data_IF_320252052601
#
_entry.id   IF_320252052601
#
_cell.length_a   1.000
_cell.length_b   1.000
_cell.length_c   1.000
_cell.angle_alpha   90.00
_cell.angle_beta   90.00
_cell.angle_gamma   90.00
#
_symmetry.space_group_name_H-M   'P 1'
#
loop_
_entity.id
_entity.type
_entity.pdbx_description
1 polymer ?
#
# COMPACT_ATOMS: atom_id res chain seq x y z
N UNK A 1 2.22 -1.93 -17.46
CA UNK A 1 3.67 -1.60 -16.14
C UNK A 1 3.18 -2.63 -15.19
N UNK A 2 3.84 -3.62 -15.11
CA UNK A 2 4.29 -4.76 -13.42
C UNK A 2 3.84 -3.65 -12.26
N UNK A 3 2.54 -4.39 -12.19
CA UNK A 3 2.13 -3.37 -10.18
C UNK A 3 2.80 -3.71 -9.30
N UNK A 4 2.61 -2.69 -8.54
CA UNK A 4 4.03 -3.28 -7.58
C UNK A 4 3.31 -3.45 -5.96
N UNK A 5 2.08 -4.13 -5.97
CA UNK A 5 1.17 -4.28 -5.28
C UNK A 5 0.58 -5.97 -5.77
N UNK A 6 0.68 -7.02 -4.92
CA UNK A 6 -0.19 -8.10 -4.59
C UNK A 6 -1.61 -8.06 -4.27
N UNK A 7 -2.26 -7.32 -5.56
CA UNK A 7 -3.88 -7.32 -4.97
C UNK A 7 -4.30 -8.73 -5.32
N UNK A 8 -3.82 -9.57 -5.94
CA UNK A 8 -4.18 -11.26 -6.13
C UNK A 8 -4.39 -11.74 -4.71
N UNK A 9 -2.94 -11.83 -4.25
CA UNK A 9 -2.84 -12.26 -2.77
C UNK A 9 -3.52 -11.55 -1.46
N UNK A 10 -3.95 -10.21 -1.95
CA UNK A 10 -4.58 -9.63 -0.97
C UNK A 10 -6.18 -9.75 -1.02
N UNK A 11 -6.45 -10.45 -2.16
CA UNK A 11 -8.21 -10.54 -1.96
C UNK A 11 -8.03 -12.61 -2.04
N UNK A 12 -6.97 -13.12 -1.96
CA UNK A 12 -7.14 -14.29 -1.92
C UNK A 12 -7.03 -14.38 0.04
N UNK A 13 -6.26 -13.80 0.66
CA UNK A 13 -5.99 -13.85 1.97
C UNK A 13 -7.53 -13.79 2.93
N UNK A 14 -7.48 -14.88 3.67
CA UNK A 14 -8.58 -14.67 4.26
C UNK A 14 -8.60 -13.21 5.53
N UNK A 15 -10.15 -12.97 5.38
CA UNK A 15 -10.09 -11.73 6.98
C UNK A 15 -10.34 -11.94 7.83
N UNK A 16 -9.14 -11.83 8.92
CA UNK A 16 -9.80 -11.75 10.46
C UNK A 16 -10.56 -11.27 11.18
N UNK A 17 -11.73 -11.60 11.87
CA UNK A 17 -12.77 -10.86 12.38
C UNK A 17 -12.60 -10.37 13.89
N UNK A 18 -11.88 -11.30 14.43
CA UNK A 18 -11.78 -11.54 16.04
C UNK A 18 -10.27 -10.81 16.21
N UNK A 19 -9.72 -9.87 17.23
CA UNK A 19 -10.79 -8.82 18.03
C UNK A 19 -11.22 -7.34 17.23
N UNK A 20 -11.26 -7.56 15.77
CA UNK A 20 -11.38 -6.60 14.78
C UNK A 20 -11.11 -7.71 13.49
N UNK A 21 -11.28 -6.53 12.87
CA UNK A 21 -11.26 -7.06 10.80
C UNK A 21 -9.81 -7.24 10.58
N UNK A 22 -9.12 -7.84 10.38
CA UNK A 22 -7.63 -7.63 9.50
C UNK A 22 -7.53 -8.08 9.10
N UNK A 23 -6.26 -8.44 8.35
CA UNK A 23 -5.54 -9.27 7.39
C UNK A 23 -4.09 -8.82 7.38
N UNK A 24 -3.39 -10.33 7.14
CA UNK A 24 -1.29 -9.88 6.87
C UNK A 24 -1.35 -10.53 5.51
N UNK A 25 -1.00 -10.14 4.70
CA UNK A 25 -0.84 -10.45 3.65
C UNK A 25 1.16 -10.52 3.59
N UNK A 26 1.40 -11.89 3.59
CA UNK A 26 3.49 -11.99 3.67
C UNK A 26 3.53 -11.47 1.85
N UNK A 27 4.74 -10.21 2.17
CA UNK A 27 5.60 -10.28 0.43
C UNK A 27 4.34 -9.34 -0.28
N UNK A 28 3.35 -8.59 0.15
CA UNK A 28 2.37 -7.97 -0.41
C UNK A 28 3.06 -6.94 -1.14
N UNK A 29 4.47 -5.84 -1.05
CA UNK A 29 4.98 -5.19 -1.58
C UNK A 29 5.79 -6.25 -2.21
N UNK A 30 5.94 -6.52 -4.12
CA UNK A 30 6.82 -7.51 -4.75
C UNK A 30 7.78 -7.21 -4.44
N UNK A 31 9.01 -7.87 -4.92
CA UNK A 31 10.15 -7.85 -4.31
C UNK A 31 10.98 -7.35 -5.42
N UNK A 32 10.70 -7.40 -6.84
CA UNK A 32 11.48 -6.85 -7.63
C UNK A 32 10.88 -5.05 -7.57
N UNK A 33 10.04 -4.61 -6.68
CA UNK A 33 9.41 -2.95 -6.73
C UNK A 33 10.15 -2.48 -5.16
N UNK A 34 10.38 -3.58 -4.24
CA UNK A 34 10.93 -3.10 -3.07
C UNK A 34 12.24 -2.04 -2.67
N UNK A 35 13.53 -2.80 -4.15
CA UNK A 35 14.59 -1.81 -4.08
C UNK A 35 14.52 -0.43 -4.42
N UNK A 36 13.65 -0.11 -5.34
CA UNK A 36 13.69 0.84 -6.00
C UNK A 36 12.75 1.90 -4.76
N UNK A 37 11.48 1.83 -4.32
CA UNK A 37 10.78 1.92 -3.26
C UNK A 37 12.02 2.55 -2.35
N UNK A 38 12.58 1.52 -1.77
CA UNK A 38 13.68 2.24 -0.62
C UNK A 38 14.32 3.63 -0.76
N UNK A 39 15.04 3.29 -1.99
CA UNK A 39 15.84 3.85 -2.96
C UNK A 39 15.31 5.41 -2.83
N UNK A 40 13.44 5.62 -3.24
CA UNK A 40 12.95 6.93 -3.30
C UNK A 40 12.61 7.21 -2.47
N UNK A 41 12.46 6.68 -0.68
CA UNK A 41 11.42 6.28 0.20
C UNK A 41 11.60 7.90 0.69
N UNK A 42 11.18 8.35 1.57
CA UNK A 42 11.13 10.52 1.92
C UNK A 42 12.41 9.97 2.61
N UNK A 43 13.35 11.21 2.95
CA UNK A 43 14.15 11.44 3.84
C UNK A 43 14.06 11.72 4.78
N UNK A 44 13.11 11.26 6.01
CA UNK A 44 12.35 11.21 7.57
C UNK A 44 13.67 11.16 8.52
N UNK A 45 14.38 12.63 9.02
CA UNK A 45 15.38 12.66 10.02
C UNK A 45 14.99 12.63 11.26
N UNK A 46 13.80 12.99 11.41
CA UNK A 46 12.99 13.37 13.08
C UNK A 46 11.98 12.32 13.12
N UNK A 47 11.51 11.60 14.48
CA UNK A 47 10.24 10.91 14.65
C UNK A 47 8.57 11.37 14.41
N UNK A 48 7.75 11.05 14.10
CA UNK A 48 6.75 11.13 13.69
C UNK A 48 5.90 11.04 12.84
N UNK A 49 4.51 11.83 12.41
CA UNK A 49 4.17 11.35 11.12
C UNK A 49 4.31 12.48 9.94
N UNK A 50 4.42 12.43 8.74
CA UNK A 50 4.64 13.69 8.43
C UNK A 50 3.78 13.14 6.85
N UNK A 51 2.63 14.03 6.64
CA UNK A 51 2.12 14.40 5.66
C UNK A 51 3.25 13.99 4.19
N UNK A 52 2.41 13.84 3.22
CA UNK A 52 3.26 13.27 1.58
C UNK A 52 3.36 14.32 1.41
N UNK A 53 2.72 15.87 1.48
CA UNK A 53 3.44 17.18 0.69
C UNK A 53 4.21 17.47 1.52
N UNK A 54 4.62 17.16 3.05
CA UNK A 54 5.58 18.14 3.40
C UNK A 54 7.19 17.28 3.45
N UNK A 55 6.99 16.06 2.73
CA UNK A 55 8.45 15.57 2.22
C UNK A 55 8.50 15.00 1.12
N UNK A 56 9.80 15.07 0.48
CA UNK A 56 10.73 14.99 -0.62
C UNK A 56 10.46 13.47 -0.93
N UNK A 57 10.26 12.98 -2.35
CA UNK A 57 10.50 11.26 -2.39
C UNK A 57 10.31 11.34 -3.62
N UNK A 58 11.29 10.04 -4.46
CA UNK A 58 11.54 9.83 -5.69
C UNK A 58 10.18 9.21 -6.68
N UNK A 59 10.91 9.01 -7.69
CA UNK A 59 9.47 8.37 -8.45
C UNK A 59 9.02 6.82 -8.27
N UNK A 60 9.53 6.09 -7.77
CA UNK A 60 9.03 4.70 -7.00
C UNK A 60 8.13 4.60 -6.34
N UNK A 61 8.79 5.66 -4.95
CA UNK A 61 7.81 6.07 -3.87
C UNK A 61 6.85 6.62 -4.84
N UNK A 62 6.87 7.17 -5.45
CA UNK A 62 5.49 8.00 -5.72
C UNK A 62 4.44 7.24 -6.56
N UNK A 63 4.83 6.70 -7.27
CA UNK A 63 3.85 5.17 -8.21
C UNK A 63 3.67 4.33 -7.05
N UNK A 64 4.14 4.05 -6.00
CA UNK A 64 3.70 3.26 -5.05
C UNK A 64 2.58 3.91 -3.97
N UNK A 65 2.30 5.44 -3.94
CA UNK A 65 1.95 6.02 -3.53
C UNK A 65 0.21 6.36 -4.33
N UNK A 66 0.40 6.43 -6.16
CA UNK A 66 -0.47 7.03 -6.60
C UNK A 66 -1.01 4.97 -6.98
N UNK A 67 -0.69 3.65 -6.82
CA UNK A 67 -1.39 2.71 -6.94
C UNK A 67 -1.74 2.75 -5.69
N UNK A 68 -1.64 2.91 -4.42
CA UNK A 68 -2.46 3.01 -3.05
C UNK A 68 -3.77 3.95 -3.61
N UNK A 69 -3.79 4.92 -4.12
CA UNK A 69 -4.68 5.78 -4.40
C UNK A 69 -5.76 5.51 -5.55
N UNK A 70 -5.31 4.82 -6.45
CA UNK A 70 -5.98 3.78 -7.25
C UNK A 70 -7.64 2.77 -7.13
N UNK A 71 -8.14 3.28 -8.14
CA UNK A 71 -9.70 2.67 -8.18
C UNK A 71 -9.92 1.38 -7.87
N UNK A 72 -8.49 0.72 -8.56
CA UNK A 72 -8.53 -0.89 -8.07
C UNK A 72 -8.17 -1.34 -7.05
N UNK A 73 -6.98 -0.19 -5.90
CA UNK A 73 -6.91 -0.57 -4.61
C UNK A 73 -8.10 -0.53 -3.81
N UNK A 74 -8.92 0.83 -4.34
CA UNK A 74 -9.83 1.08 -3.02
C UNK A 74 -11.13 0.06 -3.06
N UNK A 75 -11.60 -0.16 -4.05
CA UNK A 75 -12.28 -1.46 -4.58
C UNK A 75 -11.92 -2.96 -3.70
N UNK A 76 -11.17 -2.99 -3.85
CA UNK A 76 -9.96 -4.41 -3.58
C UNK A 76 -10.87 -3.98 -2.03
N UNK A 77 -10.17 -3.05 -1.22
CA UNK A 77 -10.16 -2.76 -0.25
C UNK A 77 -11.80 -3.10 0.16
N UNK A 78 -12.86 -2.03 -0.47
CA UNK A 78 -14.25 -2.25 -0.12
C UNK A 78 -14.95 -3.74 -0.07
N UNK A 79 -14.70 -4.14 -0.87
CA UNK A 79 -14.81 -5.59 -1.14
C UNK A 79 -14.79 -6.40 0.09
N UNK A 80 -12.98 -6.32 0.12
CA UNK A 80 -12.53 -6.66 1.51
C UNK A 80 -13.18 -7.14 2.86
N UNK A 81 -13.34 -5.85 2.99
CA UNK A 81 -14.13 -5.53 4.42
C UNK A 81 -15.57 -5.06 4.70
N UNK A 82 -16.27 -4.77 3.57
CA UNK A 82 -17.76 -4.59 2.94
C UNK A 82 -17.63 -3.21 3.77
N UNK A 83 -17.05 -2.46 3.52
CA UNK A 83 -17.38 -0.70 3.62
C UNK A 83 -17.27 0.16 2.11
N UNK A 84 -17.97 1.48 2.52
CA UNK A 84 -17.86 2.39 1.30
C UNK A 84 -17.01 3.41 1.35
N UNK A 85 -16.15 3.36 0.30
CA UNK A 85 -14.69 4.73 0.56
C UNK A 85 -14.64 4.93 0.09
N UNK A 86 -16.33 6.00 -0.59
CA UNK A 86 -16.17 7.11 -1.73
C UNK A 86 -17.32 8.17 -0.52
#
# INVERSE_FOLDING_TARGET
>A
MVSMLDLEGFRGTPLTREPFEFLIVPEFVKAEARAAIHKDYPDVTRPGSFPLGEVSYGRAFAKLVEEMRSEEFRKAFEEKFGIDLT
#
